data_IF_447839790632
#
_entry.id   IF_447839790632
#
_cell.length_a   1.000
_cell.length_b   1.000
_cell.length_c   1.000
_cell.angle_alpha   90.00
_cell.angle_beta   90.00
_cell.angle_gamma   90.00
#
_symmetry.space_group_name_H-M   'P 1'
#
loop_
_entity.id
_entity.type
_entity.pdbx_description
1 polymer ?
#
# COMPACT_ATOMS: atom_id res chain seq x y z
N UNK A 1 -8.68 -6.48 -2.58
CA UNK A 1 -8.42 -5.92 -4.16
C UNK A 1 -7.74 -6.49 -5.64
N UNK A 2 -6.85 -8.18 -4.66
CA UNK A 2 -6.40 -8.55 -6.03
C UNK A 2 -7.55 -9.75 -7.43
N UNK A 3 -8.89 -9.38 -7.12
CA UNK A 3 -10.12 -10.20 -7.70
C UNK A 3 -10.22 -9.00 -8.77
N UNK A 4 -10.03 -7.60 -8.59
CA UNK A 4 -9.76 -6.95 -9.71
C UNK A 4 -8.59 -6.50 -10.89
N UNK A 5 -7.80 -7.24 -10.06
CA UNK A 5 -6.11 -6.98 -10.90
C UNK A 5 -6.74 -7.95 -12.12
N UNK A 6 -5.88 -7.66 -12.95
CA UNK A 6 -5.41 -8.79 -14.33
C UNK A 6 -4.64 -9.86 -14.13
N UNK A 7 -5.15 -11.15 -14.32
CA UNK A 7 -4.21 -12.17 -13.90
C UNK A 7 -3.83 -13.03 -15.80
N UNK A 8 -3.51 -12.08 -16.27
CA UNK A 8 -2.96 -12.33 -17.44
C UNK A 8 -4.06 -11.57 -18.46
N UNK A 9 -4.70 -12.80 -19.45
CA UNK A 9 -5.71 -12.24 -19.82
C UNK A 9 -6.96 -12.24 -19.44
N UNK A 10 -7.17 -12.58 -17.98
CA UNK A 10 -8.51 -12.94 -17.10
C UNK A 10 -8.81 -12.01 -16.31
N UNK A 11 -9.73 -10.55 -16.23
CA UNK A 11 -9.99 -10.22 -14.49
C UNK A 11 -11.13 -10.65 -14.39
N UNK A 12 -11.30 -11.17 -12.97
CA UNK A 12 -12.37 -11.89 -12.28
C UNK A 12 -13.65 -10.97 -12.30
N UNK A 13 -13.56 -9.81 -12.04
CA UNK A 13 -14.26 -8.94 -11.55
C UNK A 13 -13.74 -7.23 -12.21
N UNK A 14 -15.06 -6.95 -13.28
CA UNK A 14 -14.58 -5.77 -14.03
C UNK A 14 -15.51 -4.83 -13.55
N UNK A 15 -14.95 -3.65 -13.31
CA UNK A 15 -16.43 -2.32 -13.51
C UNK A 15 -15.69 -1.27 -13.93
N UNK A 16 -16.90 -0.17 -14.52
CA UNK A 16 -16.30 1.08 -14.66
C UNK A 16 -15.41 1.84 -13.54
N UNK A 17 -14.24 2.19 -13.80
CA UNK A 17 -13.63 3.02 -12.61
C UNK A 17 -13.15 2.18 -11.50
N UNK A 18 -12.80 0.83 -11.47
CA UNK A 18 -12.15 -0.15 -11.34
C UNK A 18 -10.73 0.18 -10.21
N UNK A 19 -10.47 1.65 -10.95
CA UNK A 19 -9.55 2.61 -10.09
C UNK A 19 -9.44 2.78 -9.02
N UNK A 20 -10.70 3.30 -9.13
CA UNK A 20 -11.01 3.98 -7.10
C UNK A 20 -11.75 2.73 -6.50
N UNK A 21 -12.34 1.56 -6.65
CA UNK A 21 -12.30 0.82 -6.30
C UNK A 21 -11.28 -0.10 -5.78
N UNK A 22 -10.72 -0.33 -6.39
CA UNK A 22 -8.99 -0.74 -5.87
C UNK A 22 -8.75 0.01 -4.87
N UNK A 23 -8.04 1.27 -4.90
CA UNK A 23 -7.71 2.18 -3.79
C UNK A 23 -8.60 2.31 -3.12
N UNK A 24 -9.87 2.40 -2.75
CA UNK A 24 -10.89 2.34 -1.57
C UNK A 24 -10.62 1.11 -0.49
N UNK A 25 -10.47 -0.26 -1.09
CA UNK A 25 -10.20 -1.32 -0.96
C UNK A 25 -9.04 -1.27 -0.47
N UNK A 26 -7.69 -1.07 -0.72
CA UNK A 26 -6.90 -1.06 -0.22
C UNK A 26 -6.85 -0.24 1.44
N UNK A 27 -7.26 1.04 0.99
CA UNK A 27 -7.38 2.14 2.32
C UNK A 27 -8.52 1.48 3.24
N UNK A 28 -9.57 0.92 2.83
CA UNK A 28 -9.92 0.23 4.01
C UNK A 28 -9.83 -1.38 4.51
N UNK A 29 -8.69 -1.51 4.17
CA UNK A 29 -7.66 -2.63 4.31
C UNK A 29 -6.76 -2.17 5.91
N UNK A 30 -6.26 -1.14 5.43
CA UNK A 30 -5.16 -0.16 6.38
C UNK A 30 -6.22 0.59 7.19
N UNK A 31 -7.33 0.76 7.59
CA UNK A 31 -8.30 1.00 8.30
C UNK A 31 -8.40 -0.15 9.30
N UNK A 32 -8.95 -1.57 8.67
CA UNK A 32 -9.17 -2.43 9.93
C UNK A 32 -8.19 -2.98 10.34
N UNK A 33 -6.54 -2.56 9.95
CA UNK A 33 -5.83 -3.59 10.16
C UNK A 33 -5.35 -2.48 11.84
N UNK A 34 -5.34 -0.69 11.33
CA UNK A 34 -5.44 -0.12 12.29
C UNK A 34 -6.29 -0.71 14.03
N UNK A 35 -7.57 -0.57 13.76
CA UNK A 35 -8.53 -1.25 14.34
C UNK A 35 -8.26 -2.28 15.06
N UNK A 36 -7.68 -3.34 14.31
CA UNK A 36 -7.15 -4.24 14.66
C UNK A 36 -5.76 -4.56 16.38
N UNK A 37 -4.78 -3.43 15.61
CA UNK A 37 -3.67 -3.26 16.43
C UNK A 37 -4.40 -2.67 17.62
N UNK A 38 -5.57 -1.54 17.76
CA UNK A 38 -5.79 -0.70 19.13
C UNK A 38 -6.67 -2.36 20.01
N UNK A 39 -6.95 -3.33 19.25
CA UNK A 39 -7.99 -4.22 20.22
C UNK A 39 -7.21 -4.60 21.34
N UNK A 40 -5.71 -4.82 21.56
CA UNK A 40 -5.11 -5.05 22.60
C UNK A 40 -4.80 -4.36 23.48
N UNK A 41 -5.17 -4.82 24.17
CA UNK A 41 -4.89 -4.34 25.89
C UNK A 41 -3.48 -4.13 26.11
N UNK A 42 -2.65 -3.45 26.21
CA UNK A 42 -1.26 -3.78 26.73
C UNK A 42 -0.57 -1.92 26.16
N UNK A 43 0.10 -1.50 27.01
CA UNK A 43 0.78 -0.54 26.98
C UNK A 43 2.07 -0.28 25.88
N UNK A 44 2.95 -1.31 25.76
CA UNK A 44 4.31 -1.61 24.79
C UNK A 44 3.15 -2.04 23.81
N UNK A 45 1.85 -2.54 23.23
CA UNK A 45 1.32 -3.45 22.03
C UNK A 45 0.89 -1.71 21.56
N UNK A 46 0.19 -1.07 22.15
CA UNK A 46 -0.05 0.36 21.66
C UNK A 46 0.81 0.86 21.18
N UNK A 47 2.24 1.33 21.83
CA UNK A 47 3.30 1.91 21.70
C UNK A 47 3.85 1.06 19.80
N UNK A 48 3.70 0.53 19.93
CA UNK A 48 4.28 -0.59 18.62
C UNK A 48 3.20 -0.42 17.42
N UNK A 49 1.78 -0.61 18.02
CA UNK A 49 0.82 -0.24 16.56
C UNK A 49 1.12 1.19 16.22
N UNK A 50 1.00 2.56 17.28
CA UNK A 50 0.94 3.42 16.87
C UNK A 50 1.84 3.63 15.85
N UNK A 51 3.45 3.08 15.95
CA UNK A 51 4.58 3.40 14.49
C UNK A 51 4.28 2.91 13.34
N UNK A 52 3.33 1.64 13.71
CA UNK A 52 2.47 0.66 12.40
C UNK A 52 2.13 1.59 11.80
N UNK A 53 1.08 2.08 12.30
CA UNK A 53 -0.23 3.04 12.05
C UNK A 53 0.56 4.22 11.56
N UNK A 54 1.76 4.57 11.52
CA UNK A 54 1.76 6.15 11.04
C UNK A 54 3.11 5.49 9.84
N UNK A 55 3.11 4.81 9.38
CA UNK A 55 4.00 4.01 8.43
C UNK A 55 2.87 3.80 7.05
N UNK A 56 1.92 2.93 7.64
CA UNK A 56 0.97 2.85 6.86
C UNK A 56 0.21 3.42 6.47
N UNK A 57 -0.18 4.49 6.79
CA UNK A 57 -1.03 5.82 6.69
C UNK A 57 -0.12 6.87 5.63
N UNK A 58 1.21 6.79 5.70
CA UNK A 58 1.92 7.07 5.05
C UNK A 58 2.44 6.96 3.57
N UNK A 59 2.22 5.65 3.61
CA UNK A 59 2.92 4.67 2.55
C UNK A 59 1.23 4.99 1.27
N UNK A 60 0.39 4.72 1.54
CA UNK A 60 -1.10 4.65 1.16
C UNK A 60 -1.41 5.88 0.64
N UNK A 61 -1.29 7.21 0.85
CA UNK A 61 -1.15 8.36 -0.19
C UNK A 61 -0.29 8.43 -1.63
N UNK A 62 0.98 7.47 -0.92
CA UNK A 62 2.03 7.87 -1.78
C UNK A 62 1.77 6.11 -3.18
N UNK A 63 1.13 5.35 -3.02
CA UNK A 63 0.46 4.53 -3.49
C UNK A 63 -0.47 4.81 -4.50
N UNK A 64 -1.32 5.97 -3.85
CA UNK A 64 -2.62 6.64 -4.83
C UNK A 64 -1.83 7.80 -5.88
N UNK A 65 -1.34 8.22 -5.39
CA UNK A 65 -0.26 8.59 -6.41
C UNK A 65 0.42 8.39 -7.99
N UNK A 66 1.40 7.32 -6.98
CA UNK A 66 2.10 6.72 -8.09
C UNK A 66 0.74 5.63 -9.04
N UNK A 67 0.13 4.66 -8.63
CA UNK A 67 -1.18 4.62 -9.03
C UNK A 67 -2.10 5.56 -9.83
N UNK A 68 -2.28 6.93 -9.64
CA UNK A 68 -2.78 7.97 -10.26
C UNK A 68 -1.86 8.36 -11.73
N UNK A 69 -0.82 8.56 -11.51
CA UNK A 69 0.40 8.96 -12.39
C UNK A 69 0.19 7.51 -13.74
N UNK A 70 0.05 6.85 -13.44
CA UNK A 70 -0.03 5.62 -14.67
C UNK A 70 -1.58 5.48 -15.26
N UNK A 71 -2.36 6.03 -14.63
CA UNK A 71 -3.71 6.34 -15.30
C UNK A 71 -3.77 7.19 -16.50
N UNK A 72 -3.01 8.31 -15.54
CA UNK A 72 -2.82 9.54 -16.34
C UNK A 72 -1.89 9.23 -17.61
N UNK A 73 -1.20 8.20 -17.37
CA UNK A 73 -0.44 8.60 -18.84
C UNK A 73 -1.18 7.37 -19.61
N UNK A 74 -1.84 6.63 -18.94
CA UNK A 74 -2.26 5.46 -19.83
C UNK A 74 -4.28 6.07 -20.53
N UNK A 75 -4.11 7.20 -20.26
CA UNK A 75 -5.30 7.96 -20.06
C UNK A 75 -6.56 6.67 -19.90
N UNK A 76 -7.08 5.94 -19.08
CA UNK A 76 -7.44 4.89 -18.81
C UNK A 76 -7.68 5.01 -17.12
N UNK A 77 -8.81 4.87 -17.05
CA UNK A 77 -9.58 4.71 -15.32
C UNK A 77 -9.77 3.11 -15.27
N UNK A 78 -9.32 2.19 -16.21
CA UNK A 78 -9.46 0.81 -15.70
C UNK A 78 -8.08 0.16 -15.32
N UNK A 79 -8.08 -0.67 -14.62
CA UNK A 79 -7.23 -0.86 -13.82
C UNK A 79 -6.30 -2.15 -14.52
N UNK A 80 -7.06 -2.95 -15.56
CA UNK A 80 -6.21 -4.14 -16.50
C UNK A 80 -5.96 -3.29 -18.02
N UNK A 81 -6.42 -1.98 -18.21
CA UNK A 81 -6.12 -1.60 -19.33
C UNK A 81 -4.65 -0.59 -19.37
N UNK A 82 -4.23 0.06 -17.97
CA UNK A 82 -3.70 0.55 -17.64
C UNK A 82 -1.85 0.13 -18.21
N UNK A 83 -1.52 -1.38 -17.72
CA UNK A 83 -0.27 -2.13 -18.48
C UNK A 83 -0.33 -1.98 -19.95
N UNK A 84 -1.70 -2.18 -20.62
CA UNK A 84 -1.72 -2.04 -22.17
C UNK A 84 -1.24 -0.90 -22.96
N UNK A 85 -1.83 0.47 -22.22
CA UNK A 85 -1.88 1.91 -22.61
C UNK A 85 -0.26 2.49 -22.19
N UNK A 86 0.16 2.14 -21.61
CA UNK A 86 1.82 2.76 -20.73
C UNK A 86 2.87 2.95 -22.09
N UNK A 87 3.35 3.92 -22.20
CA UNK A 87 4.32 4.67 -22.62
C UNK A 87 5.28 4.81 -22.01
N UNK A 88 6.58 4.51 -22.45
CA UNK A 88 8.04 4.63 -21.43
C UNK A 88 8.08 6.06 -21.84
N UNK A 89 7.65 6.68 -20.73
CA UNK A 89 7.84 8.21 -20.34
C UNK A 89 8.27 8.55 -18.93
N UNK A 90 9.40 9.95 -18.70
CA UNK A 90 10.30 9.56 -17.42
C UNK A 90 9.17 9.74 -16.48
N UNK A 91 8.05 10.32 -16.66
CA UNK A 91 6.69 10.13 -15.12
C UNK A 91 6.68 9.28 -15.06
N UNK A 92 6.51 8.10 -15.91
CA UNK A 92 6.49 6.52 -15.44
C UNK A 92 7.30 5.80 -14.97
N UNK A 93 8.37 6.14 -15.60
CA UNK A 93 9.94 5.58 -14.70
C UNK A 93 9.65 5.92 -13.25
N UNK A 94 9.18 7.26 -13.09
CA UNK A 94 9.30 8.15 -11.88
C UNK A 94 8.14 7.07 -10.84
N UNK A 95 7.07 6.87 -11.37
CA UNK A 95 5.91 5.77 -10.95
C UNK A 95 6.09 4.78 -10.48
N UNK A 96 6.72 4.15 -11.61
CA UNK A 96 7.35 2.82 -10.85
C UNK A 96 8.58 2.87 -9.70
N UNK A 97 9.15 3.90 -9.92
CA UNK A 97 9.91 3.73 -8.61
C UNK A 97 9.62 4.43 -7.40
N UNK A 98 8.01 5.23 -7.01
CA UNK A 98 7.56 5.31 -6.45
C UNK A 98 6.47 4.11 -5.89
N UNK A 99 6.28 3.41 -6.81
CA UNK A 99 5.18 1.97 -6.68
C UNK A 99 6.06 0.94 -5.69
N UNK A 100 7.89 0.82 -6.55
CA UNK A 100 8.35 0.12 -5.79
C UNK A 100 8.75 0.44 -4.58
N UNK A 101 9.18 1.66 -4.19
CA UNK A 101 9.03 2.11 -2.61
C UNK A 101 8.24 1.57 -1.89
N UNK A 102 6.68 2.15 -2.40
CA UNK A 102 5.62 1.96 -1.59
C UNK A 102 5.30 0.53 -1.39
N UNK A 103 5.30 -0.56 -2.13
CA UNK A 103 5.77 -2.15 -1.93
C UNK A 103 6.55 -1.95 -0.77
N UNK A 104 7.71 -2.10 -0.87
CA UNK A 104 8.89 -2.57 -0.07
C UNK A 104 8.67 -1.77 1.48
N UNK A 105 8.09 -0.60 1.75
CA UNK A 105 7.62 0.27 2.46
C UNK A 105 6.40 -1.11 3.66
N UNK A 106 5.24 -1.14 2.37
CA UNK A 106 4.25 -1.63 3.10
C UNK A 106 5.01 -3.32 3.45
N UNK A 107 5.55 -3.53 2.64
CA UNK A 107 6.26 -5.37 3.09
C UNK A 107 6.94 -5.40 4.52
N UNK A 108 7.39 -4.21 5.10
CA UNK A 108 7.94 -4.15 6.12
C UNK A 108 9.51 -4.99 5.95
N UNK A 109 9.67 -4.59 5.05
CA UNK A 109 11.30 -4.90 4.86
C UNK A 109 12.52 -3.78 5.83
N UNK A 110 13.41 -4.26 6.22
CA UNK A 110 14.11 -3.71 7.34
C UNK A 110 14.95 -2.70 5.90
N UNK A 111 15.07 -1.27 6.32
CA UNK A 111 14.88 -0.26 7.42
C UNK A 111 13.55 -0.12 7.97
N UNK A 112 12.38 -0.27 7.31
CA UNK A 112 11.22 0.25 6.98
C UNK A 112 10.53 -0.70 8.54
N UNK A 113 10.92 -1.92 9.35
CA UNK A 113 10.45 -2.42 10.37
C UNK A 113 10.84 -1.95 11.68
N UNK A 114 10.13 -0.87 11.86
CA UNK A 114 9.92 -0.40 13.31
C UNK A 114 9.39 -0.78 14.73
N UNK A 115 8.54 -1.49 14.31
CA UNK A 115 7.44 -2.21 15.15
C UNK A 115 8.08 -3.67 15.48
N UNK A 116 8.58 -4.27 14.85
CA UNK A 116 9.20 -5.81 15.71
C UNK A 116 10.48 -5.08 16.59
N UNK A 117 11.12 -3.85 16.40
CA UNK A 117 12.19 -3.40 17.38
C UNK A 117 12.13 -4.40 18.86
N UNK A 118 12.51 -5.37 18.87
CA UNK A 118 12.66 -6.76 19.62
C UNK A 118 14.03 -5.36 20.45
N UNK A 119 14.72 -4.66 20.29
CA UNK A 119 15.68 -4.49 21.57
C UNK A 119 15.29 -3.61 22.19
N UNK A 120 13.89 -2.62 21.99
CA UNK A 120 13.84 -1.74 23.30
C UNK A 120 12.90 -1.95 24.06
N UNK A 121 12.51 -3.35 24.45
CA UNK A 121 11.47 -3.55 25.30
C UNK A 121 12.53 -5.03 26.30
N UNK A 122 13.83 -5.30 25.51
CA UNK A 122 14.77 -6.22 26.74
C UNK A 122 15.63 -5.67 28.05
N UNK A 123 16.39 -4.45 26.95
CA UNK A 123 16.79 -3.63 27.85
C UNK A 123 16.59 -3.16 29.51
N UNK A 124 15.38 -2.76 29.15
CA UNK A 124 14.87 -2.22 30.74
C UNK A 124 14.44 -3.38 31.51
N UNK A 125 14.36 -4.74 31.60
CA UNK A 125 14.05 -6.08 32.22
C UNK A 125 15.41 -6.55 32.63
N UNK A 126 16.48 -6.01 32.73
CA UNK A 126 17.77 -5.77 33.50
C UNK A 126 17.71 -4.87 34.89
#
# INVERSE_FOLDING_TARGET
>A
AALVLPFGNFVPVRFTGDFFVFLYVLAMFSVAMMIAGFSVNSTYTNAGANREMMLILSIEPVLGVAIGIFALNAHSLSISGIPLNLTFTPSTILAYALLAYAVYAEGGFIPFDIAEAEPEILERSE
#
